data_IF_764084023078
#
_entry.id   IF_764084023078
#
_cell.length_a   1.000
_cell.length_b   1.000
_cell.length_c   1.000
_cell.angle_alpha   90.00
_cell.angle_beta   90.00
_cell.angle_gamma   90.00
#
_symmetry.space_group_name_H-M   'P 1'
#
loop_
_entity.id
_entity.type
_entity.pdbx_description
1 polymer ?
#
# COMPACT_ATOMS: atom_id res chain seq x y z
N UNK A 1 -18.33 38.85 -8.59
CA UNK A 1 -17.90 37.32 -7.47
C UNK A 1 -16.21 37.94 -7.22
N UNK A 2 -15.58 38.29 -6.12
CA UNK A 2 -14.48 39.41 -5.94
C UNK A 2 -13.33 37.55 -5.89
N UNK A 3 -12.22 38.16 -6.90
CA UNK A 3 -10.94 37.21 -6.93
C UNK A 3 -10.84 36.42 -5.53
N UNK A 4 -10.71 36.99 -4.31
CA UNK A 4 -10.18 36.38 -3.16
C UNK A 4 -11.47 35.70 -2.85
N UNK A 5 -12.61 35.70 -2.96
CA UNK A 5 -13.48 35.19 -2.43
C UNK A 5 -14.22 33.79 -3.43
N UNK A 6 -13.42 33.66 -4.63
CA UNK A 6 -13.25 32.23 -5.37
C UNK A 6 -12.13 31.79 -4.60
N UNK A 7 -10.86 32.20 -4.63
CA UNK A 7 -9.56 31.40 -3.96
C UNK A 7 -10.19 30.87 -2.48
N UNK A 8 -10.93 31.50 -2.24
CA UNK A 8 -11.35 31.09 -0.52
C UNK A 8 -12.48 29.59 -0.54
N UNK A 9 -13.78 30.25 -1.59
CA UNK A 9 -14.16 29.10 -1.77
C UNK A 9 -13.91 27.76 -2.63
N UNK A 10 -12.64 28.18 -3.56
CA UNK A 10 -11.89 27.12 -3.68
C UNK A 10 -11.50 25.87 -3.18
N UNK A 11 -10.53 26.43 -2.27
CA UNK A 11 -9.48 26.58 -0.61
C UNK A 11 -10.75 25.38 -0.08
N UNK A 12 -11.41 25.78 0.41
CA UNK A 12 -12.71 25.30 1.69
C UNK A 12 -13.75 24.18 0.54
N UNK A 13 -13.21 23.77 -0.54
CA UNK A 13 -14.16 23.37 -1.45
C UNK A 13 -12.84 21.67 -1.24
N UNK A 14 -11.82 22.36 -1.65
CA UNK A 14 -10.68 20.97 -1.40
C UNK A 14 -10.59 20.46 -0.29
N UNK A 15 -10.57 21.54 0.57
CA UNK A 15 -10.81 21.06 2.58
C UNK A 15 -11.97 20.06 2.93
N UNK A 16 -12.82 20.44 1.95
CA UNK A 16 -14.55 19.52 2.39
C UNK A 16 -13.88 18.39 1.59
N UNK A 17 -13.43 18.31 0.72
CA UNK A 17 -13.16 17.13 -0.32
C UNK A 17 -11.98 16.21 0.67
N UNK A 18 -11.28 16.86 0.96
CA UNK A 18 -10.03 15.83 1.67
C UNK A 18 -10.88 15.40 3.37
N UNK A 19 -11.48 16.36 3.27
CA UNK A 19 -12.17 15.39 4.74
C UNK A 19 -13.06 14.44 4.82
N UNK A 20 -13.94 14.62 3.90
CA UNK A 20 -14.51 13.21 3.27
C UNK A 20 -13.97 12.18 3.13
N UNK A 21 -12.66 12.30 2.10
CA UNK A 21 -12.11 11.22 2.02
C UNK A 21 -11.45 10.33 2.40
N UNK A 22 -10.78 11.50 4.49
CA UNK A 22 -10.26 11.20 5.19
C UNK A 22 -11.11 10.12 6.11
N UNK A 23 -12.39 10.04 5.95
CA UNK A 23 -13.18 8.92 6.97
C UNK A 23 -13.79 7.97 5.66
N UNK A 24 -14.10 8.36 4.94
CA UNK A 24 -14.32 7.14 3.99
C UNK A 24 -14.10 5.81 4.15
N UNK A 25 -12.67 6.02 4.49
CA UNK A 25 -11.95 4.24 4.72
C UNK A 25 -12.72 3.87 6.19
N UNK A 26 -12.99 4.87 6.94
CA UNK A 26 -13.46 4.35 8.70
C UNK A 26 -15.11 3.40 8.01
N UNK A 27 -15.28 4.07 7.27
CA UNK A 27 -16.56 2.96 6.69
C UNK A 27 -16.57 1.60 5.36
N UNK A 28 -15.53 1.84 5.53
CA UNK A 28 -14.53 0.66 4.63
C UNK A 28 -15.11 -0.61 5.18
N UNK A 29 -15.71 -1.31 5.74
CA UNK A 29 -15.91 -2.92 6.04
C UNK A 29 -14.73 -3.51 5.91
N UNK A 30 -14.13 -3.81 4.59
CA UNK A 30 -13.34 -4.88 4.70
C UNK A 30 -12.14 -4.07 4.83
N UNK A 31 -11.85 -3.22 4.89
CA UNK A 31 -10.66 -2.33 5.48
C UNK A 31 -10.60 -2.61 7.15
N UNK A 32 -11.57 -2.18 7.49
CA UNK A 32 -11.55 -2.51 9.31
C UNK A 32 -11.52 -3.66 10.03
N UNK A 33 -12.27 -4.59 9.06
CA UNK A 33 -12.15 -6.05 9.68
C UNK A 33 -10.48 -6.40 9.09
N UNK A 34 -9.54 -5.88 8.39
CA UNK A 34 -8.22 -6.27 7.96
C UNK A 34 -8.46 -5.73 9.36
N UNK A 35 -8.02 -4.23 9.28
CA UNK A 35 -7.16 -3.55 11.04
C UNK A 35 -7.63 -4.41 11.79
N UNK A 36 -8.81 -4.93 12.38
CA UNK A 36 -9.50 -5.43 13.52
C UNK A 36 -8.28 -6.78 13.55
N UNK A 37 -7.70 -7.58 12.51
CA UNK A 37 -7.07 -8.59 12.38
C UNK A 37 -5.27 -7.90 12.84
N UNK A 38 -4.88 -7.13 12.32
CA UNK A 38 -4.18 -6.73 12.17
C UNK A 38 -3.74 -6.14 14.16
N UNK A 39 -2.34 -6.81 14.48
CA UNK A 39 -1.86 -6.37 16.08
C UNK A 39 -0.74 -5.47 15.83
N UNK A 40 -0.73 -4.63 17.06
CA UNK A 40 0.87 -3.92 16.43
C UNK A 40 0.61 -2.76 14.95
N UNK A 41 -0.11 -2.19 14.71
CA UNK A 41 -0.02 -1.64 13.25
C UNK A 41 0.18 -0.03 13.29
N UNK A 42 0.25 0.60 12.54
CA UNK A 42 -0.10 2.18 12.21
C UNK A 42 -0.65 2.46 10.91
N UNK A 43 -1.71 3.28 11.09
CA UNK A 43 -2.34 3.76 10.21
C UNK A 43 -1.86 4.72 9.41
N UNK A 44 -1.23 5.30 8.95
CA UNK A 44 -0.43 5.85 7.80
C UNK A 44 -2.29 7.44 7.80
N UNK A 45 -1.77 8.65 7.15
CA UNK A 45 -2.44 9.35 6.91
C UNK A 45 -2.62 9.54 5.27
N UNK A 46 -3.57 9.74 4.75
CA UNK A 46 -3.79 9.97 2.71
C UNK A 46 -3.01 10.41 2.38
N UNK A 47 -2.36 11.24 2.97
CA UNK A 47 -1.22 12.37 2.14
C UNK A 47 0.44 11.54 2.30
N UNK A 48 0.80 10.59 3.46
CA UNK A 48 1.73 10.37 3.56
C UNK A 48 1.80 8.71 2.81
N UNK A 49 0.49 8.17 2.85
CA UNK A 49 0.22 7.36 1.91
C UNK A 49 0.31 7.85 0.10
N UNK A 50 -0.25 8.41 -0.34
CA UNK A 50 0.36 9.17 -1.46
C UNK A 50 1.81 9.60 -1.59
N UNK A 51 2.43 9.48 -0.73
CA UNK A 51 3.78 10.05 -0.83
C UNK A 51 4.68 8.70 -0.78
N UNK A 52 3.88 7.76 0.18
CA UNK A 52 4.94 6.49 -0.38
C UNK A 52 4.58 5.65 -1.42
N UNK A 53 3.50 6.00 -2.29
CA UNK A 53 3.25 5.35 -3.45
C UNK A 53 3.97 6.44 -4.85
N UNK A 54 4.10 7.76 -4.54
CA UNK A 54 5.38 8.12 -5.41
C UNK A 54 6.71 7.80 -5.08
N UNK A 55 7.33 7.19 -4.03
CA UNK A 55 8.31 6.70 -4.35
C UNK A 55 8.71 5.06 -4.38
N UNK A 56 7.47 4.50 -4.27
CA UNK A 56 6.83 3.35 -5.08
C UNK A 56 7.39 3.27 -6.57
N UNK A 57 7.13 4.68 -6.70
CA UNK A 57 6.70 4.26 -8.37
C UNK A 57 7.76 5.15 -8.71
N UNK A 58 8.73 5.71 -8.21
CA UNK A 58 10.37 6.25 -8.50
C UNK A 58 11.17 5.01 -8.84
N UNK A 59 11.12 4.14 -7.16
CA UNK A 59 12.03 2.94 -6.95
C UNK A 59 11.93 1.73 -7.84
N UNK A 60 10.69 1.47 -8.29
CA UNK A 60 10.31 0.23 -8.88
C UNK A 60 9.45 0.64 -10.15
N UNK A 61 10.17 -0.07 -11.53
CA UNK A 61 9.18 0.02 -12.62
C UNK A 61 7.75 -0.47 -12.77
N UNK A 62 6.94 0.38 -12.72
CA UNK A 62 5.41 -0.01 -12.80
C UNK A 62 4.85 0.50 -14.20
N UNK A 63 3.74 -0.75 -14.54
CA UNK A 63 2.97 -0.44 -15.70
C UNK A 63 2.69 0.73 -15.78
N UNK A 64 1.65 1.44 -16.64
CA UNK A 64 0.57 1.88 -17.04
C UNK A 64 -0.48 1.62 -16.25
N UNK A 65 -1.05 0.31 -15.68
CA UNK A 65 -2.01 -0.57 -14.93
C UNK A 65 -1.29 -0.74 -14.12
N UNK A 66 -0.89 -0.45 -13.54
CA UNK A 66 -0.27 -0.02 -12.18
C UNK A 66 0.53 -1.44 -11.21
N UNK A 67 0.84 -2.32 -12.15
CA UNK A 67 1.19 -3.21 -11.59
C UNK A 67 3.12 -2.99 -12.04
N UNK A 68 3.81 -3.89 -11.18
CA UNK A 68 5.07 -3.46 -11.00
C UNK A 68 5.23 -4.67 -12.67
N UNK A 69 6.39 -3.87 -13.26
CA UNK A 69 7.01 -4.24 -14.60
C UNK A 69 8.28 -4.92 -14.57
N UNK A 70 7.99 -6.76 -13.79
CA UNK A 70 8.74 -7.39 -13.66
C UNK A 70 9.83 -8.01 -15.01
N UNK A 71 9.26 -7.57 -16.22
CA UNK A 71 10.44 -7.34 -17.20
C UNK A 71 11.57 -6.63 -17.12
N UNK A 72 11.12 -5.23 -16.61
CA UNK A 72 12.26 -3.82 -16.59
C UNK A 72 12.52 -4.06 -15.28
N UNK A 73 12.30 -4.59 -14.04
CA UNK A 73 12.98 -4.64 -12.49
C UNK A 73 14.60 -5.08 -12.86
N UNK A 74 15.01 -4.29 -12.18
CA UNK A 74 16.70 -4.61 -12.24
C UNK A 74 17.22 -5.17 -11.11
N UNK A 75 17.02 -6.57 -10.44
CA UNK A 75 16.75 -6.74 -8.87
C UNK A 75 16.90 -8.15 -9.01
N UNK A 76 16.55 -8.64 -7.57
CA UNK A 76 16.63 -9.93 -7.40
C UNK A 76 14.88 -10.35 -7.49
N UNK A 77 14.69 -11.55 -8.27
CA UNK A 77 13.07 -11.39 -8.29
C UNK A 77 12.83 -12.76 -8.00
N UNK A 78 11.69 -13.64 -7.38
CA UNK A 78 11.08 -14.23 -6.46
C UNK A 78 9.78 -14.08 -6.77
N UNK A 79 9.67 -15.73 -7.16
CA UNK A 79 7.83 -16.78 -8.11
C UNK A 79 7.73 -17.39 -7.35
N UNK A 80 8.09 -17.88 -6.08
CA UNK A 80 7.86 -18.99 -5.41
C UNK A 80 6.85 -18.99 -4.38
N UNK A 81 6.39 -17.82 -4.57
CA UNK A 81 5.09 -17.33 -3.84
C UNK A 81 5.43 -17.41 -2.14
N UNK A 82 3.87 -17.58 -1.65
CA UNK A 82 4.22 -17.95 -0.06
C UNK A 82 5.09 -18.38 0.56
N UNK A 83 5.58 -19.61 0.18
CA UNK A 83 6.53 -20.31 0.85
C UNK A 83 8.13 -19.84 0.99
N UNK A 84 8.24 -19.27 -0.09
CA UNK A 84 9.47 -18.43 -0.10
C UNK A 84 9.17 -16.88 1.55
N UNK A 85 8.02 -16.54 1.48
CA UNK A 85 8.19 -15.66 2.24
C UNK A 85 8.56 -16.21 3.44
N UNK A 86 7.73 -16.89 4.19
CA UNK A 86 7.62 -17.53 5.14
C UNK A 86 9.43 -18.19 5.31
N UNK A 87 10.03 -18.87 4.39
CA UNK A 87 11.04 -19.31 4.76
C UNK A 87 12.73 -17.84 4.83
N UNK A 88 12.19 -17.78 3.90
CA UNK A 88 13.64 -16.44 3.08
C UNK A 88 13.66 -15.34 4.33
N UNK A 89 12.39 -14.99 4.32
CA UNK A 89 12.19 -13.64 5.01
C UNK A 89 12.02 -13.18 5.94
N UNK A 90 12.65 -12.11 6.52
CA UNK A 90 12.42 -11.69 8.30
C UNK A 90 11.45 -11.44 8.29
N UNK A 91 10.31 -12.47 9.27
CA UNK A 91 9.66 -11.71 9.62
C UNK A 91 8.88 -11.33 10.66
N UNK A 92 9.94 -10.06 10.93
CA UNK A 92 9.70 -9.17 11.94
C UNK A 92 10.01 -7.94 11.52
N UNK A 93 10.10 -7.69 10.23
CA UNK A 93 10.34 -6.21 9.16
C UNK A 93 9.24 -6.16 9.43
N UNK A 94 8.80 -5.07 9.37
CA UNK A 94 7.76 -3.89 8.66
C UNK A 94 7.57 -3.37 7.71
N UNK A 95 6.45 -3.63 6.85
CA UNK A 95 6.41 -3.26 5.91
C UNK A 95 5.16 -2.01 5.54
N UNK A 96 5.04 -1.13 4.73
CA UNK A 96 3.25 -0.90 4.53
C UNK A 96 2.91 -1.78 3.85
N UNK A 97 1.51 -1.92 4.01
CA UNK A 97 0.64 -2.49 3.78
C UNK A 97 -0.01 -1.24 2.16
N UNK A 98 0.17 -1.60 1.19
CA UNK A 98 -0.65 -0.69 0.60
C UNK A 98 -1.67 -1.32 -0.70
N UNK A 99 -2.82 -0.99 -0.68
CA UNK A 99 -3.90 -1.00 -1.61
C UNK A 99 -3.76 0.17 -2.78
N UNK A 100 -4.50 -0.74 -4.07
CA UNK A 100 -4.97 0.24 -5.24
C UNK A 100 -6.08 0.62 -4.85
N UNK A 101 -6.81 1.20 -3.97
CA UNK A 101 -8.40 1.60 -3.44
C UNK A 101 -7.94 3.21 -3.00
N UNK A 102 -8.47 3.74 -3.69
CA UNK A 102 -8.67 5.19 -3.52
C UNK A 102 -9.30 5.70 -2.42
N UNK A 103 -8.40 6.37 -1.14
CA UNK A 103 -8.91 7.27 -0.15
C UNK A 103 -8.90 5.84 1.45
N UNK A 104 -8.00 5.15 0.66
CA UNK A 104 -7.57 4.29 1.96
C UNK A 104 -6.31 4.18 2.00
N UNK A 105 -6.28 4.71 3.46
CA UNK A 105 -4.73 4.49 4.09
C UNK A 105 -3.58 3.68 4.14
N UNK A 106 -2.19 3.89 3.97
CA UNK A 106 -1.20 3.06 3.94
C UNK A 106 -1.50 2.11 5.28
N UNK A 107 -1.42 0.81 5.73
CA UNK A 107 -0.84 1.25 7.13
C UNK A 107 0.76 0.08 7.23
N UNK A 108 1.56 0.21 8.40
CA UNK A 108 2.47 0.09 8.88
C UNK A 108 2.18 -1.68 9.95
N UNK A 109 2.83 -2.68 9.60
CA UNK A 109 3.16 -3.87 10.64
C UNK A 109 4.05 -5.10 10.12
N UNK A 110 4.70 -5.62 10.97
CA UNK A 110 5.65 -6.35 11.04
C UNK A 110 4.86 -7.83 9.64
N UNK A 111 5.69 -7.98 9.15
CA UNK A 111 5.80 -9.35 7.90
C UNK A 111 4.87 -10.30 8.82
N UNK A 112 5.33 -10.78 9.71
CA UNK A 112 4.56 -12.47 10.28
C UNK A 112 3.47 -11.67 10.71
N UNK A 113 2.66 -10.92 10.96
CA UNK A 113 0.98 -10.37 11.12
C UNK A 113 0.30 -10.64 9.89
N UNK A 114 0.89 -9.23 8.96
CA UNK A 114 0.39 -9.29 7.86
C UNK A 114 0.28 -11.06 7.21
N UNK A 115 1.49 -11.88 7.12
CA UNK A 115 1.48 -13.21 6.10
C UNK A 115 -0.01 -14.16 6.91
N UNK A 116 -0.19 -13.87 8.44
CA UNK A 116 -0.87 -14.52 8.92
C UNK A 116 -2.34 -14.43 9.37
N UNK A 117 -2.64 -13.12 8.64
CA UNK A 117 -3.39 -12.54 8.52
C UNK A 117 -4.30 -12.10 6.24
N UNK A 118 -3.33 -12.51 6.39
CA UNK A 118 -3.19 -12.42 4.55
C UNK A 118 -4.76 -12.03 4.02
N UNK A 119 -5.51 -13.21 4.14
CA UNK A 119 -6.88 -12.98 3.73
C UNK A 119 -7.87 -11.89 3.92
N UNK A 120 -7.36 -11.07 5.04
CA UNK A 120 -7.89 -9.96 5.18
C UNK A 120 -7.22 -9.01 4.35
N UNK A 121 -6.18 -9.25 4.60
CA UNK A 121 -5.32 -7.44 4.02
C UNK A 121 -5.91 -8.17 2.63
N UNK A 122 -5.77 -9.00 1.74
CA UNK A 122 -5.80 -9.33 -0.03
C UNK A 122 -7.20 -8.87 0.09
N UNK A 123 -8.21 -9.03 1.23
CA UNK A 123 -9.43 -8.81 0.59
C UNK A 123 -10.21 -7.53 0.55
N UNK A 124 -9.16 -6.20 1.00
CA UNK A 124 -9.21 -4.67 1.30
C UNK A 124 -9.46 -4.35 -0.16
N UNK A 125 -8.60 -5.14 -1.28
CA UNK A 125 -8.16 -4.23 -2.93
C UNK A 125 -7.99 -5.34 -3.47
N UNK A 126 -7.95 -5.34 -4.90
CA UNK A 126 -7.51 -6.24 -5.97
C UNK A 126 -6.16 -6.39 -6.27
N UNK A 127 -5.48 -4.95 -5.98
CA UNK A 127 -3.92 -5.12 -6.16
C UNK A 127 -3.25 -4.48 -4.98
N UNK A 128 -2.46 -5.75 -3.96
CA UNK A 128 -2.16 -5.26 -2.35
C UNK A 128 0.03 -4.86 -3.09
N UNK A 129 0.43 -4.75 -2.02
CA UNK A 129 1.58 -4.59 -2.43
C UNK A 129 2.16 -4.17 -0.87
N UNK A 130 3.70 -4.77 -0.32
CA UNK A 130 3.73 -4.97 0.25
C UNK A 130 4.97 -4.39 0.39
N UNK A 131 5.87 -2.70 0.40
CA UNK A 131 7.03 -2.13 0.51
C UNK A 131 7.74 -2.70 2.33
N UNK A 132 8.57 -2.47 1.92
CA UNK A 132 9.58 -2.42 3.23
C UNK A 132 9.74 -1.03 3.78
N UNK A 133 9.93 -0.56 4.72
CA UNK A 133 10.33 0.65 5.13
C UNK A 133 11.63 1.07 5.00
N UNK A 134 13.02 0.91 4.73
CA UNK A 134 13.52 1.02 3.59
C UNK A 134 13.44 0.90 2.24
N UNK A 135 12.18 0.78 1.42
CA UNK A 135 12.06 0.69 0.44
C UNK A 135 12.86 0.00 -0.68
N UNK A 136 13.68 -1.13 -0.01
CA UNK A 136 14.51 -1.56 -1.03
C UNK A 136 14.09 -3.06 -1.43
N UNK A 137 12.77 -4.00 -0.70
CA UNK A 137 12.33 -4.64 -0.68
C UNK A 137 10.59 -4.93 -1.03
N UNK A 138 9.95 -5.45 -2.16
CA UNK A 138 8.32 -5.60 -2.30
C UNK A 138 7.79 -6.89 -2.87
N UNK A 139 6.58 -6.78 -2.19
CA UNK A 139 5.92 -8.20 -2.43
C UNK A 139 4.50 -7.15 -2.78
N UNK A 140 4.36 -8.31 -4.32
CA UNK A 140 3.18 -7.74 -4.76
C UNK A 140 2.37 -9.12 -4.95
N UNK A 141 1.32 -9.14 -4.36
CA UNK A 141 0.12 -10.24 -4.79
C UNK A 141 -1.17 -9.15 -5.83
N UNK A 142 -0.76 -9.99 -6.93
CA UNK A 142 -1.38 -9.87 -8.07
C UNK A 142 -2.93 -10.29 -8.08
N UNK A 143 -3.86 -9.59 -8.30
CA UNK A 143 -5.21 -10.33 -7.81
C UNK A 143 -5.32 -11.55 -6.90
N UNK A 144 -4.91 -11.45 -5.91
CA UNK A 144 -4.52 -12.41 -5.05
C UNK A 144 -4.03 -14.06 -5.77
N UNK A 145 -3.75 -14.10 -6.60
CA UNK A 145 -3.82 -15.45 -7.36
C UNK A 145 -1.82 -15.38 -7.52
N UNK A 146 -1.32 -14.65 -7.51
CA UNK A 146 0.27 -14.16 -7.96
C UNK A 146 0.97 -13.67 -7.17
N UNK A 147 2.01 -14.23 -6.22
CA UNK A 147 2.91 -13.54 -4.98
C UNK A 147 4.40 -13.46 -6.06
N UNK A 148 4.88 -12.34 -5.99
CA UNK A 148 6.41 -12.07 -6.69
C UNK A 148 6.72 -11.21 -5.40
N UNK A 149 8.04 -11.50 -5.11
CA UNK A 149 9.03 -10.61 -4.43
C UNK A 149 10.05 -10.08 -5.56
N UNK A 150 10.37 -8.87 -5.05
CA UNK A 150 11.64 -8.25 -5.78
C UNK A 150 12.66 -7.20 -4.64
N UNK A 151 13.64 -7.25 -4.92
CA UNK A 151 14.69 -6.88 -3.97
C UNK A 151 15.72 -5.85 -5.05
N UNK A 152 16.04 -4.76 -4.25
CA UNK A 152 16.87 -3.81 -5.14
C UNK A 152 18.28 -4.13 -4.86
N UNK A 153 19.14 -4.41 -6.00
CA UNK A 153 20.29 -4.78 -5.74
C UNK A 153 20.95 -3.29 -5.68
N UNK A 154 22.00 -3.55 -4.38
CA UNK A 154 22.59 -2.02 -4.17
C UNK A 154 23.84 -2.70 -4.76
#
# INVERSE_FOLDING_TARGET
MDEEQKKRYHLLKEKNKRRLSDENWKNNTLFQECIDCLNNFEILSLESTEEIFNRLVESFPVTFYGSIDWGKFNGIINTKGMPYLYQTLNLKNKYYILWDMQDTPAVICNLFTILNNIYDVLAVSFNTWLLSLNENEIIEFYHGSKVTYGKLQK
#
